data_IF_074286138154
#
_entry.id   IF_074286138154
#
_cell.length_a   1.000
_cell.length_b   1.000
_cell.length_c   1.000
_cell.angle_alpha   90.00
_cell.angle_beta   90.00
_cell.angle_gamma   90.00
#
_symmetry.space_group_name_H-M   'P 1'
#
loop_
_entity.id
_entity.type
_entity.pdbx_description
1 polymer ?
#
# COMPACT_ATOMS: atom_id res chain seq x y z
N UNK A 1 6.70 6.35 24.43
CA UNK A 1 5.68 7.53 25.08
C UNK A 1 4.72 7.32 23.85
N UNK A 2 3.59 7.20 24.24
CA UNK A 2 2.56 7.51 22.94
C UNK A 2 2.09 8.68 22.98
N UNK A 3 1.92 9.42 21.59
CA UNK A 3 1.70 10.35 21.56
C UNK A 3 1.59 12.19 21.45
N UNK A 4 2.76 11.90 21.12
CA UNK A 4 2.91 13.06 20.60
C UNK A 4 2.54 13.35 19.42
N UNK A 5 2.09 12.93 18.05
CA UNK A 5 1.80 13.08 16.80
C UNK A 5 0.79 13.00 16.86
N UNK A 6 -0.15 12.46 17.61
CA UNK A 6 -1.31 12.92 17.46
C UNK A 6 -1.89 14.23 18.00
N UNK A 7 -0.97 15.45 18.98
CA UNK A 7 -0.92 16.62 19.48
C UNK A 7 -1.00 17.26 18.24
N UNK A 8 0.15 17.28 17.19
CA UNK A 8 0.88 17.99 15.76
C UNK A 8 -0.35 17.66 14.87
N UNK A 9 -0.76 16.77 14.75
CA UNK A 9 -2.06 16.65 13.89
C UNK A 9 -3.84 17.65 13.97
N UNK A 10 -3.86 17.33 15.52
CA UNK A 10 -4.56 18.11 16.15
C UNK A 10 -4.72 19.35 16.00
N UNK A 11 -3.04 20.17 15.85
CA UNK A 11 -3.29 21.61 15.61
C UNK A 11 -3.26 22.02 14.41
N UNK A 12 -3.24 21.46 13.66
CA UNK A 12 -2.86 21.84 12.15
C UNK A 12 -4.52 21.85 11.71
N UNK A 13 -5.52 20.33 12.12
CA UNK A 13 -6.58 20.36 11.53
C UNK A 13 -7.83 21.72 12.25
N UNK A 14 -7.21 22.10 13.41
CA UNK A 14 -7.92 23.45 14.29
C UNK A 14 -8.08 24.86 13.68
N UNK A 15 -6.80 24.83 12.43
CA UNK A 15 -7.12 26.03 11.66
C UNK A 15 -8.04 26.19 10.25
N UNK A 16 -7.96 24.69 9.58
CA UNK A 16 -8.49 24.99 8.49
C UNK A 16 -10.57 24.91 8.48
N UNK A 17 -10.57 23.96 9.55
CA UNK A 17 -11.93 24.08 9.86
C UNK A 17 -12.85 24.94 10.66
N UNK A 18 -11.74 26.20 11.43
CA UNK A 18 -12.26 27.15 12.16
C UNK A 18 -12.71 28.18 11.52
N UNK A 19 -12.47 27.88 10.04
CA UNK A 19 -12.80 29.38 8.87
C UNK A 19 -13.80 29.41 7.85
N UNK A 20 -14.06 27.89 8.00
CA UNK A 20 -15.42 27.91 6.86
C UNK A 20 -16.21 28.08 7.34
N UNK A 21 -17.33 29.09 6.91
CA UNK A 21 -18.55 29.51 7.34
C UNK A 21 -18.60 30.38 8.34
N UNK A 22 -17.93 30.91 9.28
CA UNK A 22 -17.97 31.79 10.43
C UNK A 22 -17.84 30.84 11.34
N UNK A 23 -17.75 29.51 11.22
CA UNK A 23 -17.80 28.79 12.51
C UNK A 23 -16.42 28.95 13.48
N UNK A 24 -16.83 29.32 14.96
CA UNK A 24 -15.53 29.59 16.14
C UNK A 24 -15.39 28.13 16.67
N UNK A 25 -14.31 27.32 16.27
CA UNK A 25 -14.08 25.83 17.00
C UNK A 25 -13.51 24.97 15.97
N UNK A 26 -13.04 25.03 15.69
CA UNK A 26 -12.17 23.74 14.73
C UNK A 26 -13.43 22.60 14.63
N UNK A 27 -14.34 22.32 13.54
CA UNK A 27 -15.29 21.28 13.05
C UNK A 27 -14.31 20.09 13.22
N UNK A 28 -13.10 20.17 13.14
CA UNK A 28 -12.50 18.44 13.08
C UNK A 28 -12.27 18.14 11.51
N UNK A 29 -11.47 17.43 10.82
CA UNK A 29 -11.45 16.66 9.50
C UNK A 29 -10.92 15.30 10.04
N UNK A 30 -11.62 14.33 9.51
CA UNK A 30 -11.52 13.17 9.43
C UNK A 30 -11.07 12.65 8.31
N UNK A 31 -9.91 11.04 8.43
CA UNK A 31 -9.59 10.71 6.86
C UNK A 31 -9.33 9.30 7.62
N UNK A 32 -9.17 8.23 6.60
CA UNK A 32 -8.49 7.21 6.80
C UNK A 32 -7.17 6.71 6.96
N UNK A 33 -6.71 6.26 7.57
CA UNK A 33 -5.08 5.85 7.59
C UNK A 33 -5.00 4.57 7.67
N UNK A 34 -4.25 3.94 7.38
CA UNK A 34 -3.70 2.23 7.41
C UNK A 34 -2.90 1.91 9.09
N UNK A 35 -2.87 0.84 9.21
CA UNK A 35 -2.63 -0.07 10.41
C UNK A 35 -1.70 -1.43 9.64
N UNK A 36 -1.28 -1.94 10.14
CA UNK A 36 -1.17 -3.45 10.30
C UNK A 36 -0.54 -4.04 10.89
N UNK A 37 -0.76 -5.31 11.04
CA UNK A 37 -0.42 -6.05 12.28
C UNK A 37 -0.20 -7.15 11.36
N UNK A 38 1.09 -8.43 12.39
CA UNK A 38 1.07 -10.14 12.13
C UNK A 38 1.10 -11.06 13.33
N UNK A 39 -0.16 -10.44 14.44
CA UNK A 39 0.13 -11.11 15.38
C UNK A 39 -1.46 -11.21 15.62
N UNK A 40 -2.55 -10.10 15.40
CA UNK A 40 -3.82 -9.35 15.49
C UNK A 40 -3.92 -8.65 16.68
N UNK A 41 -2.46 -8.30 17.46
CA UNK A 41 -2.67 -7.64 18.64
C UNK A 41 -1.74 -6.39 18.70
N UNK A 42 -1.01 -6.91 18.05
CA UNK A 42 0.22 -5.53 18.04
C UNK A 42 -0.21 -5.04 16.62
N UNK A 43 -0.19 -3.85 16.64
CA UNK A 43 -0.83 -2.92 15.13
C UNK A 43 0.05 -1.92 15.44
N UNK A 44 1.10 -1.67 14.06
CA UNK A 44 1.92 -0.51 13.94
C UNK A 44 1.07 0.48 12.65
N UNK A 45 1.37 1.74 12.90
CA UNK A 45 1.44 2.89 11.37
C UNK A 45 2.47 3.12 11.40
N UNK A 46 2.66 3.47 10.04
CA UNK A 46 4.26 3.84 9.32
C UNK A 46 3.84 5.54 9.95
N UNK A 47 5.13 5.81 10.63
CA UNK A 47 4.84 7.44 11.21
C UNK A 47 5.00 8.54 9.72
N UNK A 48 5.79 7.85 8.34
CA UNK A 48 5.69 8.43 6.99
C UNK A 48 4.67 8.19 6.02
N UNK A 49 3.45 7.75 6.76
CA UNK A 49 2.41 7.14 5.94
C UNK A 49 1.65 8.58 6.46
N UNK A 50 0.91 9.33 5.47
CA UNK A 50 -0.03 10.30 6.02
C UNK A 50 -1.39 9.54 5.56
N UNK A 51 -1.94 10.05 5.06
CA UNK A 51 -3.27 9.93 4.95
C UNK A 51 -3.58 8.64 3.47
N UNK A 52 -3.99 7.53 4.26
CA UNK A 52 -4.37 6.56 2.78
C UNK A 52 -5.62 6.80 2.25
N UNK A 53 -6.58 7.59 2.61
CA UNK A 53 -7.43 8.29 1.67
C UNK A 53 -8.47 8.97 2.75
N UNK A 54 -7.83 10.27 1.76
CA UNK A 54 -8.50 11.74 2.36
C UNK A 54 -10.07 12.18 1.35
N UNK A 55 -10.37 13.25 2.85
CA UNK A 55 -12.00 14.46 1.83
C UNK A 55 -11.12 14.71 0.81
N UNK A 56 -12.09 14.94 -0.13
CA UNK A 56 -12.02 15.34 -1.14
C UNK A 56 -11.53 17.28 -0.54
N UNK A 57 -10.24 17.80 -1.01
CA UNK A 57 -9.52 19.42 -0.60
C UNK A 57 -10.31 20.26 -1.01
N UNK A 58 -11.74 20.04 -1.79
CA UNK A 58 -12.18 21.41 -2.49
C UNK A 58 -13.61 21.50 -1.30
N UNK A 59 -13.07 23.03 -0.64
CA UNK A 59 -14.55 23.68 0.44
C UNK A 59 -15.76 23.26 -0.34
N UNK A 60 -16.66 22.45 0.72
CA UNK A 60 -17.75 22.39 0.53
C UNK A 60 -18.35 21.35 -0.96
N UNK A 61 -16.95 20.40 -0.84
CA UNK A 61 -17.82 19.05 -1.29
C UNK A 61 -18.65 18.17 -0.39
N UNK A 62 -19.02 17.31 -0.69
CA UNK A 62 -19.90 16.51 -0.05
C UNK A 62 -19.64 15.41 1.06
N UNK A 63 -17.91 15.07 0.79
CA UNK A 63 -17.04 14.54 1.26
C UNK A 63 -15.77 15.53 2.11
N UNK A 64 -16.00 16.41 1.95
CA UNK A 64 -15.08 17.96 2.37
C UNK A 64 -14.34 17.52 3.69
N UNK A 65 -14.97 17.00 4.58
CA UNK A 65 -14.34 17.23 6.07
C UNK A 65 -13.79 16.05 6.40
N UNK A 66 -14.63 14.98 5.97
CA UNK A 66 -14.73 13.77 6.54
C UNK A 66 -14.94 12.73 5.45
N UNK A 67 -14.13 11.52 5.18
CA UNK A 67 -14.03 10.63 4.28
C UNK A 67 -13.87 9.04 5.26
N UNK A 68 -14.58 8.32 6.04
CA UNK A 68 -14.45 7.22 7.18
C UNK A 68 -14.97 5.74 5.99
N UNK A 69 -13.41 5.00 5.51
CA UNK A 69 -14.13 4.02 4.99
C UNK A 69 -14.76 3.06 6.51
N UNK A 70 -15.70 2.27 5.94
CA UNK A 70 -16.91 1.59 7.19
C UNK A 70 -16.65 0.16 6.90
N UNK A 71 -16.63 -0.21 5.56
CA UNK A 71 -16.52 -1.59 5.01
C UNK A 71 -16.06 -1.87 3.67
N UNK A 72 -15.57 -2.87 3.52
CA UNK A 72 -14.72 -3.35 2.52
C UNK A 72 -15.24 -4.76 1.37
N UNK A 73 -15.13 -5.37 0.65
CA UNK A 73 -15.77 -6.40 -0.36
C UNK A 73 -14.52 -6.46 -1.61
N UNK A 74 -14.19 -7.64 -1.92
CA UNK A 74 -13.62 -7.99 -2.99
C UNK A 74 -14.81 -8.15 -4.03
N UNK A 75 -14.45 -7.43 -4.99
CA UNK A 75 -15.06 -7.50 -6.46
C UNK A 75 -14.08 -7.81 -7.45
N UNK A 76 -14.32 -9.14 -7.74
CA UNK A 76 -13.11 -9.66 -9.09
C UNK A 76 -11.55 -9.69 -8.40
N UNK A 77 -11.04 -8.44 -9.43
CA UNK A 77 -9.65 -7.77 -8.88
C UNK A 77 -9.44 -6.43 -7.99
N UNK A 78 -10.72 -6.15 -7.90
CA UNK A 78 -10.96 -4.57 -7.32
C UNK A 78 -11.17 -5.30 -5.56
N UNK A 79 -10.64 -4.29 -4.85
CA UNK A 79 -11.56 -4.06 -3.60
C UNK A 79 -12.38 -2.73 -3.57
N UNK A 80 -13.36 -2.75 -3.39
CA UNK A 80 -14.30 -1.96 -3.11
C UNK A 80 -14.87 -1.47 -1.18
N UNK A 81 -14.27 0.26 -1.33
CA UNK A 81 -14.17 0.48 -0.31
C UNK A 81 -15.22 1.60 -0.23
N UNK A 82 -16.46 1.03 0.58
CA UNK A 82 -17.13 2.25 1.05
C UNK A 82 -17.14 2.47 1.93
N UNK A 83 -17.21 4.39 1.89
CA UNK A 83 -16.82 5.02 3.33
C UNK A 83 -17.90 5.97 3.13
N UNK A 84 -18.56 6.35 4.64
CA UNK A 84 -19.22 7.81 4.82
C UNK A 84 -18.68 8.81 4.68
N UNK A 85 -18.93 10.25 3.75
CA UNK A 85 -18.32 11.50 3.28
C UNK A 85 -19.22 12.33 4.47
N UNK A 86 -18.39 13.07 4.51
CA UNK A 86 -19.09 14.38 5.76
C UNK A 86 -18.78 15.69 4.81
N UNK A 87 -19.45 16.39 4.63
CA UNK A 87 -19.86 18.16 4.03
C UNK A 87 -18.64 19.13 5.06
N UNK A 88 -19.27 18.56 6.33
CA UNK A 88 -18.75 19.01 7.60
C UNK A 88 -17.82 18.40 8.14
N UNK A 89 -17.75 19.00 9.19
CA UNK A 89 -16.55 18.63 10.40
C UNK A 89 -17.27 17.72 11.58
N UNK A 90 -16.52 17.02 12.10
CA UNK A 90 -17.05 16.00 13.23
C UNK A 90 -17.84 16.63 14.08
N UNK A 91 -17.91 17.93 14.78
CA UNK A 91 -18.86 19.05 16.12
C UNK A 91 -19.58 19.33 14.84
N UNK A 92 -20.11 19.16 14.22
CA UNK A 92 -21.22 19.81 12.94
C UNK A 92 -22.22 19.32 13.53
N UNK A 93 -23.48 20.14 13.95
CA UNK A 93 -25.00 19.44 14.46
C UNK A 93 -25.55 19.11 13.32
N UNK A 94 -25.65 19.41 12.08
CA UNK A 94 -26.45 19.17 11.43
C UNK A 94 -26.09 17.69 10.59
N UNK A 95 -26.67 16.59 10.56
CA UNK A 95 -26.45 15.23 10.29
C UNK A 95 -26.90 15.10 8.93
N UNK A 96 -27.27 15.97 8.32
CA UNK A 96 -28.18 15.94 6.47
C UNK A 96 -27.14 15.85 5.29
N UNK A 97 -26.29 15.90 5.78
CA UNK A 97 -25.12 16.15 4.82
C UNK A 97 -23.91 14.95 4.63
N UNK A 98 -24.49 14.06 5.09
CA UNK A 98 -23.84 12.86 5.05
C UNK A 98 -24.32 12.09 3.60
N UNK A 99 -23.30 11.23 2.90
CA UNK A 99 -23.51 10.26 1.70
C UNK A 99 -22.49 9.29 1.97
N UNK A 100 -23.17 8.52 1.13
CA UNK A 100 -22.47 7.02 1.38
C UNK A 100 -21.73 6.91 -0.06
N UNK A 101 -19.90 6.81 -0.07
CA UNK A 101 -18.99 7.12 -1.30
C UNK A 101 -18.61 5.65 -1.82
N UNK A 102 -17.88 5.53 -2.60
CA UNK A 102 -17.02 4.18 -3.32
C UNK A 102 -15.71 4.68 -3.45
N UNK A 103 -15.02 4.18 -2.94
CA UNK A 103 -13.93 3.86 -3.39
C UNK A 103 -13.14 2.51 -3.83
N UNK A 104 -12.46 2.41 -5.14
CA UNK A 104 -12.01 1.29 -5.85
C UNK A 104 -10.59 1.36 -6.12
N UNK A 105 -9.64 0.07 -5.69
CA UNK A 105 -8.58 -0.16 -5.23
C UNK A 105 -8.05 -1.48 -5.57
N UNK A 106 -7.29 -2.02 -6.76
CA UNK A 106 -6.95 -2.96 -7.23
C UNK A 106 -6.25 -4.31 -6.17
N UNK A 107 -6.76 -5.33 -6.06
CA UNK A 107 -6.24 -6.02 -5.04
C UNK A 107 -5.24 -6.28 -4.47
N UNK A 108 -4.97 -5.99 -3.18
CA UNK A 108 -3.79 -6.15 -2.34
C UNK A 108 -2.70 -5.16 -2.31
N UNK A 109 -3.46 -4.00 -3.18
CA UNK A 109 -2.25 -2.81 -3.21
C UNK A 109 -2.44 -1.41 -2.64
N UNK A 110 -2.91 -2.30 -1.24
CA UNK A 110 -2.65 -1.03 -0.23
C UNK A 110 -1.16 0.07 -0.19
N UNK A 111 0.08 -1.00 -0.34
CA UNK A 111 1.60 -0.37 0.03
C UNK A 111 2.22 -1.16 -0.86
N UNK A 112 3.46 -0.12 -1.50
CA UNK A 112 4.15 -0.64 -2.68
C UNK A 112 5.58 0.10 -2.09
N UNK A 113 6.44 -1.31 -2.94
CA UNK A 113 7.73 -0.58 -2.81
C UNK A 113 7.82 0.45 -4.18
N UNK A 114 8.59 1.45 -4.16
CA UNK A 114 8.77 2.10 -5.44
C UNK A 114 9.81 2.60 -5.99
N UNK A 115 10.72 2.39 -6.56
CA UNK A 115 11.85 3.19 -7.50
C UNK A 115 11.53 4.05 -8.57
N UNK A 116 11.97 4.85 -8.89
CA UNK A 116 12.07 5.91 -9.97
C UNK A 116 13.14 5.51 -10.90
N UNK A 117 13.52 6.32 -11.80
CA UNK A 117 14.79 5.61 -13.03
C UNK A 117 15.79 5.30 -12.44
N UNK A 118 16.46 5.84 -11.42
CA UNK A 118 17.21 4.65 -10.37
C UNK A 118 16.97 3.26 -9.98
N UNK A 119 17.41 2.15 -10.40
CA UNK A 119 16.98 0.84 -9.63
C UNK A 119 17.22 1.09 -8.46
N UNK A 120 15.98 0.45 -7.05
CA UNK A 120 16.44 0.45 -5.88
C UNK A 120 15.91 -1.28 -5.64
N UNK A 121 16.82 -1.58 -5.14
CA UNK A 121 16.68 -3.04 -4.41
C UNK A 121 15.97 -3.32 -3.18
N UNK A 122 15.63 -4.76 -3.11
CA UNK A 122 14.32 -4.90 -1.76
C UNK A 122 15.09 -6.30 -1.77
N UNK A 123 15.60 -6.94 -0.33
CA UNK A 123 16.15 -8.25 -0.14
C UNK A 123 14.89 -8.86 1.13
N UNK A 124 14.66 -9.84 1.06
CA UNK A 124 13.46 -10.68 1.93
C UNK A 124 14.58 -10.84 2.99
N UNK A 125 14.11 -11.26 3.94
CA UNK A 125 14.98 -12.34 5.05
C UNK A 125 15.19 -13.54 4.21
N UNK A 126 15.92 -14.32 4.91
CA UNK A 126 15.85 -15.73 4.54
C UNK A 126 15.04 -16.32 4.87
N UNK A 127 14.56 -17.72 3.89
CA UNK A 127 12.97 -18.23 3.55
C UNK A 127 13.63 -19.71 2.96
N UNK A 128 12.56 -20.15 3.30
CA UNK A 128 12.40 -21.61 2.41
C UNK A 128 11.23 -21.75 1.83
N UNK A 129 11.59 -22.05 0.65
CA UNK A 129 10.12 -22.18 -0.24
C UNK A 129 9.53 -23.75 -0.33
N UNK A 130 8.92 -23.97 -0.50
CA UNK A 130 8.18 -25.57 -1.23
C UNK A 130 6.83 -25.12 -2.59
N UNK A 131 7.93 -24.20 -3.12
CA UNK A 131 6.99 -23.83 -4.29
C UNK A 131 7.14 -24.04 -5.68
N UNK A 132 6.56 -23.93 -6.77
CA UNK A 132 7.00 -24.81 -8.22
C UNK A 132 6.95 -23.08 -8.88
N UNK A 133 6.44 -22.00 -8.78
CA UNK A 133 6.14 -20.68 -9.04
C UNK A 133 6.30 -19.45 -8.11
N UNK A 134 6.45 -18.36 -8.21
CA UNK A 134 6.51 -17.00 -7.99
C UNK A 134 5.92 -15.81 -8.72
N UNK A 135 4.63 -15.59 -7.98
CA UNK A 135 3.90 -14.48 -9.09
C UNK A 135 4.10 -13.10 -7.87
N UNK A 136 4.41 -11.82 -8.66
CA UNK A 136 3.97 -10.71 -8.29
C UNK A 136 2.81 -10.13 -8.37
N UNK A 137 2.26 -9.32 -7.34
CA UNK A 137 1.58 -8.28 -7.66
C UNK A 137 2.48 -6.86 -7.57
N UNK A 138 2.23 -6.20 -9.23
CA UNK A 138 3.39 -5.15 -10.04
C UNK A 138 2.76 -4.04 -10.62
N UNK A 139 3.03 -2.94 -10.49
CA UNK A 139 2.51 -2.45 -11.56
C UNK A 139 4.03 -0.84 -12.60
N UNK A 140 4.11 -2.29 -13.55
CA UNK A 140 5.63 -1.87 -14.34
C UNK A 140 5.84 -1.61 -15.59
N UNK A 141 4.72 -1.09 -15.74
CA UNK A 141 4.16 -0.63 -17.67
C UNK A 141 4.79 0.85 -18.13
N UNK A 142 6.03 1.28 -17.05
CA UNK A 142 7.15 2.61 -17.32
C UNK A 142 8.31 1.95 -17.44
N UNK A 143 8.45 0.74 -16.70
CA UNK A 143 9.82 -0.04 -16.19
C UNK A 143 9.68 -1.34 -16.05
N UNK A 144 10.33 -1.37 -15.28
CA UNK A 144 10.69 -3.45 -15.15
C UNK A 144 10.58 -3.70 -13.56
N UNK A 145 10.90 -4.77 -12.93
CA UNK A 145 10.83 -5.15 -11.94
C UNK A 145 11.55 -6.83 -12.49
N UNK A 146 12.69 -6.99 -11.88
CA UNK A 146 13.46 -8.05 -11.86
C UNK A 146 13.40 -8.63 -10.46
N UNK A 147 14.04 -10.50 -10.51
CA UNK A 147 14.41 -10.93 -9.38
C UNK A 147 15.51 -11.49 -9.68
N UNK A 148 15.79 -11.54 -8.12
CA UNK A 148 16.98 -12.91 -8.23
C UNK A 148 17.10 -13.70 -6.92
N UNK A 149 17.56 -14.88 -7.09
CA UNK A 149 17.62 -15.38 -5.72
C UNK A 149 18.89 -15.64 -5.28
N UNK A 150 19.36 -15.52 -4.35
CA UNK A 150 20.78 -15.78 -3.45
C UNK A 150 20.40 -16.50 -2.22
N UNK A 151 21.86 -17.16 -2.35
CA UNK A 151 21.81 -18.22 -1.10
C UNK A 151 21.49 -17.28 0.61
N UNK A 152 21.74 -17.91 1.29
CA UNK A 152 21.18 -17.36 2.58
C UNK A 152 22.37 -16.44 3.24
N UNK A 153 23.32 -16.69 2.80
CA UNK A 153 24.84 -15.60 3.20
C UNK A 153 25.26 -14.66 1.36
N UNK A 154 24.02 -14.29 0.67
CA UNK A 154 23.89 -13.19 -0.03
C UNK A 154 24.45 -13.53 -1.48
N UNK A 155 25.05 -14.84 -1.65
CA UNK A 155 25.40 -14.89 -2.73
C UNK A 155 24.63 -15.29 -3.80
N UNK A 156 24.51 -14.72 -5.25
CA UNK A 156 23.56 -15.08 -6.67
C UNK A 156 23.68 -16.45 -6.57
N UNK A 157 22.24 -16.62 -6.69
CA UNK A 157 22.40 -18.52 -7.55
C UNK A 157 22.43 -18.54 -8.89
N UNK A 158 23.40 -19.51 -9.56
CA UNK A 158 23.26 -19.65 -10.95
C UNK A 158 21.88 -20.12 -11.80
N UNK A 159 21.56 -19.14 -12.44
CA UNK A 159 20.33 -19.69 -13.10
C UNK A 159 19.55 -19.12 -12.67
N UNK A 160 19.32 -17.83 -11.55
CA UNK A 160 18.43 -17.06 -10.55
C UNK A 160 18.64 -15.90 -10.29
N UNK A 161 19.75 -15.38 -11.34
CA UNK A 161 20.64 -13.88 -11.24
C UNK A 161 19.48 -13.13 -12.00
N UNK A 162 19.69 -11.59 -11.40
CA UNK A 162 18.80 -10.66 -12.30
C UNK A 162 18.89 -10.63 -14.13
N UNK A 163 20.21 -11.29 -14.29
CA UNK A 163 20.29 -11.38 -15.94
C UNK A 163 19.49 -12.89 -16.29
N UNK A 164 19.44 -13.57 -15.33
CA UNK A 164 18.29 -14.50 -16.03
C UNK A 164 16.72 -14.96 -15.98
N UNK A 165 16.78 -13.69 -15.02
CA UNK A 165 15.38 -13.26 -14.95
C UNK A 165 14.66 -12.58 -16.33
N UNK A 166 13.35 -13.09 -16.95
CA UNK A 166 12.96 -12.07 -17.32
C UNK A 166 12.42 -10.83 -16.79
N UNK A 167 12.40 -9.64 -17.36
CA UNK A 167 11.63 -8.73 -16.91
C UNK A 167 10.33 -8.63 -17.08
N UNK A 168 9.78 -7.96 -16.01
CA UNK A 168 8.43 -7.82 -15.70
C UNK A 168 8.19 -6.48 -15.91
N UNK A 169 7.25 -6.52 -16.89
CA UNK A 169 6.61 -5.06 -17.42
C UNK A 169 4.93 -4.76 -17.19
N UNK A 170 4.66 -5.42 -16.95
CA UNK A 170 3.16 -6.09 -16.81
C UNK A 170 2.51 -4.62 -15.65
N UNK A 171 1.14 -4.48 -15.59
CA UNK A 171 0.31 -4.11 -14.37
C UNK A 171 -0.44 -5.34 -14.57
N UNK A 172 -0.06 -5.96 -13.45
CA UNK A 172 -0.96 -7.31 -12.69
C UNK A 172 -0.76 -7.66 -11.46
N UNK A 173 -1.64 -8.20 -11.22
CA UNK A 173 -1.76 -8.88 -9.46
C UNK A 173 -0.88 -9.90 -9.40
N UNK A 174 -0.63 -11.31 -10.47
CA UNK A 174 -0.15 -12.20 -10.41
C UNK A 174 0.39 -12.31 -11.40
N UNK A 175 1.65 -11.60 -11.96
CA UNK A 175 3.16 -11.83 -12.55
C UNK A 175 4.05 -12.72 -12.68
N UNK A 176 3.69 -13.85 -13.24
CA UNK A 176 4.75 -14.77 -12.84
C UNK A 176 6.31 -14.48 -13.00
N UNK A 177 7.33 -15.38 -12.43
CA UNK A 177 8.39 -14.43 -12.29
C UNK A 177 9.28 -15.89 -13.18
N UNK A 178 9.77 -15.40 -14.14
CA UNK A 178 10.47 -16.87 -15.40
C UNK A 178 11.96 -16.17 -15.16
N UNK A 179 12.74 -17.74 -14.79
CA UNK A 179 13.98 -17.45 -14.66
C UNK A 179 14.57 -18.26 -15.51
N UNK A 180 15.97 -18.94 -16.06
CA UNK A 180 16.33 -19.96 -16.42
C UNK A 180 16.18 -21.16 -16.14
N UNK A 181 15.97 -21.34 -14.93
CA UNK A 181 16.05 -22.42 -13.89
C UNK A 181 14.50 -22.72 -13.39
N UNK A 182 14.07 -23.51 -13.42
CA UNK A 182 12.76 -23.61 -12.51
C UNK A 182 13.10 -23.20 -11.38
N UNK A 183 11.80 -22.57 -10.39
CA UNK A 183 12.06 -22.17 -8.70
C UNK A 183 12.01 -23.64 -8.42
N UNK A 184 10.97 -24.89 -8.31
CA UNK A 184 11.57 -26.08 -7.98
C UNK A 184 12.58 -26.73 -7.07
N UNK A 185 14.00 -26.34 -8.28
CA UNK A 185 15.32 -26.47 -8.20
C UNK A 185 16.04 -26.21 -6.68
N UNK A 186 15.20 -25.01 -5.97
CA UNK A 186 15.67 -23.95 -5.11
C UNK A 186 14.63 -24.82 -3.35
N UNK A 187 14.08 -25.97 -3.85
CA UNK A 187 12.69 -25.89 -3.11
C UNK A 187 13.65 -27.36 -1.80
N UNK A 188 13.38 -26.48 -0.62
CA UNK A 188 13.67 -26.81 1.15
C UNK A 188 15.24 -26.58 0.89
N UNK A 189 15.45 -25.82 0.19
CA UNK A 189 17.14 -24.82 0.58
C UNK A 189 16.61 -23.00 1.30
N UNK A 190 17.29 -22.66 2.04
CA UNK A 190 17.64 -21.47 2.80
C UNK A 190 17.94 -20.74 1.92
N UNK A 191 16.72 -19.33 1.18
CA UNK A 191 17.01 -18.62 0.07
C UNK A 191 16.71 -17.01 0.88
N UNK A 192 17.32 -16.10 0.04
CA UNK A 192 16.89 -15.23 -0.10
C UNK A 192 16.12 -14.30 -1.48
N UNK A 193 15.34 -13.93 -1.83
CA UNK A 193 14.75 -13.19 -2.93
C UNK A 193 14.61 -11.45 -2.65
N UNK A 194 15.71 -11.14 -3.65
CA UNK A 194 15.86 -9.76 -4.14
C UNK A 194 15.39 -9.20 -5.86
N UNK A 195 14.47 -8.32 -5.16
CA UNK A 195 13.77 -7.56 -6.52
C UNK A 195 14.72 -6.03 -6.53
N UNK A 196 15.17 -6.21 -7.82
CA UNK A 196 15.15 -4.89 -8.77
C UNK A 196 14.47 -4.51 -9.22
N UNK A 197 13.98 -2.97 -9.04
CA UNK A 197 12.83 -2.28 -9.09
C UNK A 197 12.92 -0.71 -10.04
N UNK A 198 12.79 -0.97 -11.13
CA UNK A 198 13.04 0.82 -12.26
C UNK A 198 11.65 1.01 -12.23
N UNK A 199 11.25 2.48 -12.40
CA UNK A 199 10.27 2.97 -12.68
C UNK A 199 9.21 2.51 -12.40
N UNK A 200 8.90 1.60 -11.28
CA UNK A 200 7.92 0.30 -11.08
C UNK A 200 7.14 0.67 -9.56
N UNK A 201 6.66 -0.21 -9.26
CA UNK A 201 5.73 -0.45 -8.26
C UNK A 201 5.42 -1.86 -7.44
N UNK A 202 6.11 -2.76 -6.76
CA UNK A 202 6.23 -3.97 -5.92
C UNK A 202 5.33 -3.51 -4.98
N UNK A 203 4.04 -4.25 -5.16
CA UNK A 203 3.20 -4.42 -3.88
C UNK A 203 3.22 -5.88 -3.13
N UNK A 204 3.09 -7.02 -3.67
CA UNK A 204 3.37 -8.01 -3.07
C UNK A 204 3.95 -9.08 -3.69
N UNK A 205 4.46 -10.51 -3.39
CA UNK A 205 4.93 -11.36 -3.82
C UNK A 205 4.14 -12.73 -3.50
N UNK A 206 3.94 -13.95 -4.61
CA UNK A 206 3.37 -15.04 -3.91
C UNK A 206 3.96 -16.22 -4.37
N UNK A 207 3.84 -17.33 -3.08
CA UNK A 207 4.67 -18.28 -3.83
C UNK A 207 3.71 -19.61 -3.79
N UNK A 208 3.36 -20.13 -5.04
CA UNK A 208 2.60 -21.34 -5.26
C UNK A 208 3.19 -22.80 -5.25
#
# INVERSE_FOLDING_TARGET
APDQANKANNSGSAGVGGNILGMKGGAGMGYTVLTWTRDGVTWHRDRHTDKFFEPDPKVGAWDHAMAWVGSSVVVGDELYLYYAGYRWGHKYQHSVDRQLGLVKVKRDRFVARQAGEKAGTLTTRALTLDAQALTLNVAAMKGEVRVQATTASGEPIPGFRFEDCRPITADALAATVEWKQPLATLRGKPIRLEFSIRNARLFAFEVK
#
